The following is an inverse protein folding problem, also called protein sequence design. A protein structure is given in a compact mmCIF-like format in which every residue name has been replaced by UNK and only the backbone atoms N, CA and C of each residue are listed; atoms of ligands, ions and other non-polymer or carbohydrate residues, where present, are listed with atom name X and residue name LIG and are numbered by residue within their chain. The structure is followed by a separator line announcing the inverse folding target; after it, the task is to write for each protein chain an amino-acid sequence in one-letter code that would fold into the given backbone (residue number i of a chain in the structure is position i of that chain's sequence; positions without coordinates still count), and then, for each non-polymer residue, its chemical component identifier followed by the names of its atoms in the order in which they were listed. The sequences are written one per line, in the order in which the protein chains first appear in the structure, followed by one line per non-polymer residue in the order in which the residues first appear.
data_IF_728940357784
#
_entry.id   IF_728940357784
#
_cell.length_a   1.000
_cell.length_b   1.000
_cell.length_c   1.000
_cell.angle_alpha   90.00
_cell.angle_beta   90.00
_cell.angle_gamma   90.00
#
_symmetry.space_group_name_H-M   'P 1'
#
loop_
_entity.id
_entity.type
_entity.pdbx_description
1 polymer ?
#
# COMPACT_ATOMS: atom_id res chain seq x y z
N UNK A 1 9.48 5.22 13.85
CA UNK A 1 9.61 3.91 13.22
C UNK A 1 8.76 3.06 12.94
N UNK A 2 8.64 2.52 11.74
CA UNK A 2 7.97 1.83 11.48
C UNK A 2 7.24 0.40 12.38
N UNK A 3 6.80 -0.30 11.21
CA UNK A 3 6.39 -1.69 12.07
C UNK A 3 7.83 -2.34 11.64
N UNK A 4 8.06 -2.90 12.52
CA UNK A 4 9.35 -4.13 12.01
C UNK A 4 8.88 -5.03 11.02
N UNK A 5 7.72 -5.99 11.59
CA UNK A 5 6.95 -7.10 10.58
C UNK A 5 5.73 -6.94 10.12
N UNK A 6 5.73 -7.31 9.14
CA UNK A 6 4.04 -7.56 8.74
C UNK A 6 4.08 -8.28 7.84
N UNK A 7 2.80 -9.21 7.81
CA UNK A 7 2.03 -10.39 7.09
C UNK A 7 0.74 -9.86 6.14
N UNK A 8 1.12 -9.67 5.17
CA UNK A 8 -0.22 -9.78 4.13
C UNK A 8 -0.76 -10.97 3.31
N UNK A 9 -1.48 -11.49 3.46
CA UNK A 9 -2.03 -12.60 3.17
C UNK A 9 -3.07 -12.38 1.98
N UNK A 10 -3.03 -13.24 1.09
CA UNK A 10 -4.18 -13.10 -0.29
C UNK A 10 -4.53 -14.44 -0.56
N UNK A 11 -5.82 -14.25 -1.49
CA UNK A 11 -6.22 -16.06 -1.63
C UNK A 11 -5.68 -16.14 -2.98
N UNK A 12 -4.51 -17.43 -3.03
CA UNK A 12 -4.28 -17.96 -3.94
C UNK A 12 -4.82 -18.78 -5.12
N UNK A 13 -5.85 -18.74 -4.99
CA UNK A 13 -7.27 -18.48 -6.08
C UNK A 13 -8.23 -17.50 -6.71
N UNK A 14 -7.29 -16.07 -6.30
CA UNK A 14 -8.07 -14.92 -6.68
C UNK A 14 -7.13 -14.87 -8.40
N UNK A 15 -8.69 -14.85 -9.03
CA UNK A 15 -8.09 -14.57 -10.23
C UNK A 15 -7.22 -13.02 -10.90
N UNK A 16 -7.26 -12.40 -10.27
CA UNK A 16 -6.33 -11.53 -10.21
C UNK A 16 -4.42 -11.59 -10.62
N UNK A 17 -4.26 -10.56 -12.04
CA UNK A 17 -3.17 -10.79 -12.83
C UNK A 17 -1.86 -11.15 -11.97
N UNK A 18 -1.91 -10.44 -10.60
CA UNK A 18 -0.75 -10.28 -9.94
C UNK A 18 -0.74 -11.74 -9.32
N UNK A 19 -1.51 -12.25 -8.79
CA UNK A 19 -1.73 -13.51 -8.33
C UNK A 19 -1.53 -14.58 -9.00
N UNK A 20 -2.17 -14.44 -10.43
CA UNK A 20 -1.57 -15.69 -11.14
C UNK A 20 -0.17 -15.76 -11.95
N UNK A 21 0.36 -14.49 -11.93
CA UNK A 21 2.14 -13.99 -12.08
C UNK A 21 2.30 -14.67 -10.95
N UNK A 22 2.42 -14.32 -9.80
CA UNK A 22 3.08 -15.13 -8.61
C UNK A 22 2.90 -16.00 -8.11
N UNK A 23 1.93 -17.07 -8.47
CA UNK A 23 1.37 -18.55 -8.24
C UNK A 23 2.78 -19.19 -9.55
N UNK A 24 2.54 -18.32 -11.11
CA UNK A 24 3.66 -18.92 -11.70
C UNK A 24 4.85 -19.45 -11.67
N UNK A 25 5.47 -17.96 -10.70
CA UNK A 25 6.75 -17.69 -10.33
C UNK A 25 7.11 -18.60 -9.20
N UNK A 26 5.96 -18.48 -8.27
CA UNK A 26 6.11 -19.97 -7.25
C UNK A 26 6.45 -21.30 -7.45
N UNK A 27 5.74 -21.47 -8.54
CA UNK A 27 5.61 -22.84 -9.44
C UNK A 27 7.27 -23.47 -9.87
N UNK A 28 7.93 -22.30 -10.33
CA UNK A 28 9.27 -22.22 -11.17
C UNK A 28 10.22 -22.19 -9.57
N UNK A 29 9.77 -22.18 -8.21
CA UNK A 29 10.93 -22.66 -7.29
C UNK A 29 10.84 -23.51 -6.80
N UNK A 30 12.16 -23.88 -6.44
CA UNK A 30 12.24 -25.48 -4.76
C UNK A 30 11.93 -25.10 -4.03
N UNK A 31 11.58 -23.70 -3.51
CA UNK A 31 11.38 -23.28 -2.49
C UNK A 31 9.93 -22.30 -2.43
N UNK A 32 8.62 -22.56 -1.80
CA UNK A 32 7.47 -22.01 -1.95
C UNK A 32 8.04 -20.57 -1.41
N UNK A 33 8.91 -19.45 -2.06
CA UNK A 33 9.00 -18.08 -1.84
C UNK A 33 9.56 -17.67 -3.14
N UNK A 34 9.28 -16.39 -3.74
CA UNK A 34 10.11 -16.17 -4.62
C UNK A 34 11.05 -14.90 -4.25
N UNK A 35 12.20 -15.39 -4.50
CA UNK A 35 13.45 -14.34 -3.98
C UNK A 35 13.28 -13.13 -5.68
N UNK A 36 13.84 -12.22 -5.44
CA UNK A 36 14.68 -11.34 -6.05
C UNK A 36 15.77 -10.71 -5.70
N UNK A 37 16.64 -10.88 -7.16
CA UNK A 37 18.29 -9.92 -6.28
C UNK A 37 18.04 -8.73 -6.76
N UNK A 38 18.30 -8.16 -5.46
CA UNK A 38 19.08 -6.66 -5.76
C UNK A 38 19.97 -6.14 -5.20
N UNK A 39 20.66 -5.14 -6.13
CA UNK A 39 22.11 -4.87 -5.60
C UNK A 39 21.83 -3.57 -4.75
N UNK A 40 20.47 -2.59 -4.71
CA UNK A 40 20.74 -2.08 -4.09
C UNK A 40 19.31 -0.82 -4.14
N UNK A 41 18.43 -0.59 -3.26
CA UNK A 41 17.27 0.11 -3.23
C UNK A 41 17.29 1.17 -4.39
N UNK A 42 18.33 1.65 -4.88
CA UNK A 42 18.77 2.56 -6.01
C UNK A 42 18.48 2.55 -7.28
N UNK A 43 19.42 1.09 -7.47
CA UNK A 43 19.66 0.24 -8.27
C UNK A 43 17.57 -0.06 -8.81
N UNK A 44 17.31 -0.74 -7.42
CA UNK A 44 15.62 -1.25 -8.12
C UNK A 44 14.68 0.13 -8.51
N UNK A 45 15.07 1.24 -7.98
CA UNK A 45 14.43 2.09 -8.55
C UNK A 45 14.80 2.85 -9.57
N UNK A 46 15.84 3.02 -10.50
CA UNK A 46 16.33 3.29 -11.39
C UNK A 46 15.43 1.75 -12.48
N UNK A 47 15.94 0.24 -12.04
CA UNK A 47 15.19 -0.67 -13.02
C UNK A 47 13.21 -0.33 -13.28
N UNK A 48 13.06 0.32 -12.11
CA UNK A 48 11.27 0.49 -11.91
C UNK A 48 11.07 1.38 -13.28
N UNK A 49 11.98 2.96 -13.14
CA UNK A 49 11.68 3.89 -13.55
C UNK A 49 12.20 3.32 -15.46
N UNK A 50 12.91 2.31 -15.73
CA UNK A 50 13.11 1.84 -17.11
C UNK A 50 12.37 1.45 -17.28
N UNK A 51 11.38 0.27 -16.64
CA UNK A 51 10.21 -0.84 -17.17
C UNK A 51 9.04 0.06 -17.11
N UNK A 52 8.66 1.24 -16.62
CA UNK A 52 7.78 2.00 -16.56
C UNK A 52 7.71 2.73 -17.84
N UNK A 53 9.01 3.66 -18.09
CA UNK A 53 8.95 3.60 -18.92
C UNK A 53 8.98 3.65 -21.02
N UNK A 54 9.27 2.16 -20.56
CA UNK A 54 8.91 1.35 -21.67
C UNK A 54 7.42 0.77 -21.78
N UNK A 55 6.91 0.38 -20.78
CA UNK A 55 5.35 0.03 -20.53
C UNK A 55 4.44 1.39 -20.98
N UNK A 56 4.95 2.70 -20.66
CA UNK A 56 4.38 3.90 -20.48
C UNK A 56 4.89 4.72 -21.18
N UNK A 57 5.69 5.45 -22.38
CA UNK A 57 6.28 6.02 -22.45
C UNK A 57 5.57 7.59 -22.68
N UNK A 58 4.38 7.86 -22.75
CA UNK A 58 3.91 9.18 -22.55
C UNK A 58 3.10 9.39 -21.50
N UNK A 59 3.96 8.58 -19.99
CA UNK A 59 2.87 9.19 -18.84
C UNK A 59 3.95 10.37 -18.51
N UNK A 60 3.39 11.45 -17.84
CA UNK A 60 4.29 12.48 -17.55
C UNK A 60 4.92 12.57 -16.43
N UNK A 61 4.34 11.92 -15.43
CA UNK A 61 5.52 11.60 -14.25
C UNK A 61 5.99 10.41 -14.23
N UNK A 62 7.59 10.49 -13.26
CA UNK A 62 8.37 9.16 -13.56
C UNK A 62 7.47 8.54 -12.18
N UNK A 63 7.20 7.35 -12.93
CA UNK A 63 6.78 5.90 -11.59
C UNK A 63 7.81 5.26 -11.02
N UNK A 64 7.71 5.41 -9.90
CA UNK A 64 8.65 4.54 -8.76
C UNK A 64 7.76 3.72 -7.81
N UNK A 65 9.00 3.17 -6.98
CA UNK A 65 8.10 2.16 -5.79
C UNK A 65 7.53 3.13 -5.16
N UNK A 66 7.49 4.31 -4.93
CA UNK A 66 6.37 4.90 -3.96
C UNK A 66 5.71 4.94 -4.18
N UNK A 67 5.18 5.11 -5.82
CA UNK A 67 3.57 4.84 -6.27
C UNK A 67 3.09 4.05 -6.31
N UNK A 68 3.41 2.43 -6.16
CA UNK A 68 3.22 1.11 -5.66
C UNK A 68 2.54 1.13 -4.56
N UNK A 69 3.43 1.91 -3.26
CA UNK A 69 2.72 2.22 -2.23
C UNK A 69 1.81 2.80 -1.62
N UNK A 70 1.77 4.33 -2.88
CA UNK A 70 0.72 5.01 -3.13
C UNK A 70 -0.49 4.26 -3.37
N UNK A 71 -0.47 3.92 -4.09
CA UNK A 71 -1.70 2.50 -4.94
C UNK A 71 -2.46 1.37 -4.29
N UNK A 72 -1.24 1.08 -3.33
CA UNK A 72 -1.64 -0.23 -2.54
C UNK A 72 -2.44 0.32 -0.97
N UNK A 73 -2.20 1.84 -0.53
CA UNK A 73 -2.87 2.56 -0.05
C UNK A 73 -4.35 2.74 0.12
N UNK A 74 -4.35 3.08 -1.22
CA UNK A 74 -5.53 3.87 -1.78
C UNK A 74 -6.50 2.37 -2.16
N UNK A 75 -6.19 1.55 -2.39
CA UNK A 75 -6.76 0.38 -2.75
C UNK A 75 -7.42 -0.33 -1.45
N UNK A 76 -6.77 -0.40 -0.16
CA UNK A 76 -6.78 -0.52 1.07
C UNK A 76 -7.77 0.21 1.53
N UNK A 77 -7.96 1.92 1.47
CA UNK A 77 -8.52 2.75 1.64
C UNK A 77 -9.81 2.24 1.42
N UNK A 78 -10.23 2.05 0.12
CA UNK A 78 -11.49 2.15 -0.92
C UNK A 78 -12.52 0.88 -0.15
N UNK A 79 -11.37 -0.34 0.71
CA UNK A 79 -12.08 -0.96 1.29
C UNK A 79 -12.62 -0.70 2.86
N UNK A 80 -12.64 0.60 2.96
CA UNK A 80 -13.17 0.78 4.47
C UNK A 80 -12.22 0.97 5.72
N UNK A 81 -11.75 -0.29 5.55
CA UNK A 81 -10.72 -0.25 6.83
C UNK A 81 -9.53 0.45 7.55
N UNK A 82 -9.30 1.35 7.95
CA UNK A 82 -8.69 1.92 8.22
C UNK A 82 -7.32 1.50 8.91
N UNK A 83 -7.50 0.38 9.98
CA UNK A 83 -6.68 -0.29 10.80
C UNK A 83 -5.63 -0.75 9.81
N UNK A 84 -6.54 -1.69 8.58
CA UNK A 84 -5.62 -2.87 7.82
C UNK A 84 -5.04 -2.05 6.63
N UNK A 85 -5.43 -0.93 6.60
CA UNK A 85 -4.31 0.02 6.10
C UNK A 85 -3.61 0.56 6.32
N UNK A 86 -3.76 0.90 7.82
CA UNK A 86 -2.25 0.90 8.64
C UNK A 86 -1.47 0.38 9.14
N UNK A 87 -2.10 -1.19 9.13
CA UNK A 87 -0.89 -2.46 9.64
C UNK A 87 -0.08 -2.52 8.33
N UNK A 88 -1.16 -2.93 7.31
CA UNK A 88 -0.45 -3.37 5.85
C UNK A 88 0.58 -1.66 5.38
N UNK A 89 0.47 -0.67 5.61
CA UNK A 89 1.12 0.62 5.14
C UNK A 89 2.72 0.24 6.06
N UNK A 90 2.45 -1.01 7.21
CA UNK A 90 3.93 -0.35 8.11
C UNK A 90 3.49 0.27 9.37
N UNK A 91 2.65 1.01 9.79
CA UNK A 91 2.53 2.36 10.11
C UNK A 91 2.37 1.90 12.04
N UNK A 92 2.48 2.41 12.78
CA UNK A 92 2.32 2.19 13.80
C UNK A 92 1.30 3.32 14.69
N UNK A 93 0.99 4.47 13.54
CA UNK A 93 0.09 5.66 13.83
C UNK A 93 -1.06 5.77 12.87
N UNK A 94 -2.16 5.99 13.17
CA UNK A 94 -3.11 6.04 12.01
C UNK A 94 -3.08 7.68 11.53
N UNK A 95 -2.56 8.47 11.89
CA UNK A 95 -2.02 9.68 11.41
C UNK A 95 -1.10 9.78 10.08
N UNK A 96 -0.07 8.80 10.19
CA UNK A 96 0.82 8.65 8.89
C UNK A 96 0.05 8.47 7.61
N UNK A 97 -1.28 7.36 8.09
CA UNK A 97 -1.89 6.95 6.54
C UNK A 97 -2.16 8.39 5.68
N UNK A 98 -2.38 9.44 6.51
CA UNK A 98 -3.05 10.39 5.59
C UNK A 98 -2.34 10.67 4.42
N UNK A 99 -0.85 10.67 4.50
CA UNK A 99 -0.07 10.95 3.45
C UNK A 99 0.50 10.32 2.55
N UNK A 100 -0.75 9.16 2.47
CA UNK A 100 -0.74 7.88 1.29
C UNK A 100 -1.69 8.21 0.63
N UNK A 101 -2.26 7.88 -0.76
CA UNK A 101 -2.66 7.83 -1.81
C UNK A 101 -4.46 7.82 -1.06
N UNK A 102 -5.31 8.30 -1.68
CA UNK A 102 -7.18 8.49 -1.32
C UNK A 102 -8.27 7.55 -1.75
N UNK A 103 -8.73 6.96 -1.09
CA UNK A 103 -9.92 5.81 -1.76
C UNK A 103 -9.97 5.80 -3.34
N UNK A 104 -10.33 7.34 -3.71
CA UNK A 104 -10.80 7.81 -5.32
C UNK A 104 -9.47 7.30 -5.74
N UNK A 105 -8.60 7.36 -5.33
CA UNK A 105 -7.19 7.02 -6.07
C UNK A 105 -7.05 5.12 -6.78
N UNK A 106 -8.10 4.76 -5.71
CA UNK A 106 -8.13 3.33 -5.79
C UNK A 106 -8.56 2.63 -7.54
N UNK A 107 -7.89 1.58 -7.99
CA UNK A 107 -8.05 0.34 -9.16
C UNK A 107 -9.53 0.48 -9.14
N UNK A 108 -10.23 0.87 -10.12
CA UNK A 108 -11.58 0.73 -10.45
C UNK A 108 -11.64 -1.32 -10.95
N UNK A 109 -11.93 -1.91 -10.12
CA UNK A 109 -12.62 -3.27 -11.11
C UNK A 109 -11.47 -4.47 -10.76
N UNK A 110 -9.99 -3.67 -10.29
CA UNK A 110 -9.01 -4.30 -9.83
C UNK A 110 -7.97 -4.25 -8.94
N UNK A 111 -8.79 -4.23 -7.77
CA UNK A 111 -8.33 -4.35 -6.49
C UNK A 111 -8.13 -5.56 -6.01
N UNK A 112 -6.76 -5.52 -5.69
CA UNK A 112 -6.09 -7.06 -4.96
C UNK A 112 -6.23 -6.66 -3.32
N UNK A 113 -7.53 -7.90 -2.81
CA UNK A 113 -8.01 -7.85 -1.62
C UNK A 113 -6.94 -8.29 -0.59
N UNK A 114 -6.63 -8.10 0.13
CA UNK A 114 -5.83 -9.38 1.22
C UNK A 114 -7.08 -9.91 2.13
N UNK A 115 -6.82 -11.03 2.52
CA UNK A 115 -7.25 -12.17 3.25
C UNK A 115 -7.52 -11.33 4.45
N UNK A 116 -5.90 -11.39 5.34
CA UNK A 116 -5.69 -10.80 6.30
C UNK A 116 -4.37 -10.21 6.51
N UNK A 117 -4.43 -8.77 7.54
CA UNK A 117 -3.43 -8.13 7.56
C UNK A 117 -2.87 -8.11 8.69
N UNK A 118 -1.57 -8.83 9.20
CA UNK A 118 -0.92 -8.49 10.32
C UNK A 118 0.02 -7.91 10.90
N UNK A 119 0.41 -7.33 12.03
CA UNK A 119 1.58 -6.59 12.09
C UNK A 119 2.05 -6.46 13.58
N UNK A 120 2.98 -6.83 14.03
CA UNK A 120 3.72 -7.02 14.86
C UNK A 120 3.01 -5.97 16.22
N UNK A 121 3.23 -4.75 15.76
CA UNK A 121 2.76 -4.11 16.87
C UNK A 121 1.45 -3.24 16.18
N UNK A 122 0.45 -2.93 17.62
CA UNK A 122 -0.89 -1.98 17.45
C UNK A 122 -0.85 -1.11 16.70
N UNK A 123 -1.96 -0.74 15.86
CA UNK A 123 -1.97 0.92 15.61
C UNK A 123 -2.08 1.63 16.54
N UNK A 124 -1.24 2.90 17.21
CA UNK A 124 -1.99 3.82 17.93
C UNK A 124 -3.22 4.31 17.11
N UNK A 125 -4.17 4.68 17.53
CA UNK A 125 -5.54 5.32 17.36
C UNK A 125 -4.93 6.99 17.17
N UNK A 126 -5.90 7.73 16.32
CA UNK A 126 -5.94 9.13 16.56
C UNK A 126 -5.96 9.51 17.10
N UNK A 127 -4.92 10.05 17.75
CA UNK A 127 -5.53 11.83 19.14
C UNK A 127 -6.53 12.32 18.60
N UNK A 128 -7.53 12.82 19.14
CA UNK A 128 -8.34 13.37 18.87
C UNK A 128 -7.92 14.39 19.62
N UNK A 129 -7.42 15.57 19.10
CA UNK A 129 -7.16 16.93 19.50
C UNK A 129 -8.55 17.59 20.14
N UNK A 130 -8.38 18.64 21.06
CA UNK A 130 -9.22 19.09 22.24
C UNK A 130 -10.55 19.52 20.98
N UNK A 131 -11.36 19.00 20.93
CA UNK A 131 -12.60 19.40 19.91
C UNK A 131 -12.43 21.34 20.32
N UNK A 132 -11.94 21.99 19.46
CA UNK A 132 -12.04 23.44 19.94
C UNK A 132 -13.85 23.69 19.13
N UNK A 133 -14.38 23.55 19.94
CA UNK A 133 -16.39 23.95 19.42
C UNK A 133 -15.86 25.81 19.24
N UNK A 134 -15.85 26.04 18.34
CA UNK A 134 -16.16 27.56 17.55
C UNK A 134 -17.48 28.18 18.53
N UNK A 135 -17.40 28.26 19.48
CA UNK A 135 -18.62 29.52 19.84
C UNK A 135 -18.62 30.54 19.04
N UNK A 136 -19.70 30.43 17.98
CA UNK A 136 -20.25 30.75 17.08
C UNK A 136 -20.74 32.27 18.69
N UNK A 137 -20.40 33.41 18.60
CA UNK A 137 -20.93 34.30 19.55
C UNK A 137 -21.70 35.05 18.26
N UNK A 138 -23.02 35.44 18.35
CA UNK A 138 -23.78 36.37 17.35
C UNK A 138 -23.45 37.80 17.83
N UNK A 139 -22.80 38.52 17.09
CA UNK A 139 -22.69 40.10 17.13
C UNK A 139 -23.83 40.52 17.13
N UNK A 140 -23.36 42.12 18.32
CA UNK A 140 -24.73 42.73 18.15
C UNK A 140 -25.50 43.28 16.89
#
# INVERSE_FOLDING_TARGET
QGQPLRTISYDTNDPHPLVVVVNELLDTQSEPRVFAQVRSAVNLTVEIRRLARSLWPNHRQPITAYCFRHQFAADLKANGDDEATSRGLGHISAETRRLYGTAGQASKGHCLRPLQIDAERPVKPRRRGPCTKRRGEPKP
#
